data_IF_384056785779
#
_entry.id   IF_384056785779
#
_cell.length_a   1.000
_cell.length_b   1.000
_cell.length_c   1.000
_cell.angle_alpha   90.00
_cell.angle_beta   90.00
_cell.angle_gamma   90.00
#
_symmetry.space_group_name_H-M   'P 1'
#
loop_
_entity.id
_entity.type
_entity.pdbx_description
1 polymer ?
#
# COMPACT_ATOMS: atom_id res chain seq x y z
N UNK A 1 2.02 -12.62 5.71
CA UNK A 1 1.82 -11.89 4.25
C UNK A 1 1.73 -10.58 5.42
N UNK A 2 2.63 -9.54 5.98
CA UNK A 2 1.91 -8.65 6.71
C UNK A 2 0.88 -8.09 6.53
N UNK A 3 -0.27 -7.62 7.74
CA UNK A 3 -0.98 -6.79 7.54
C UNK A 3 -1.26 -5.14 7.96
N UNK A 4 -1.96 -4.64 7.22
CA UNK A 4 -1.36 -3.15 7.46
C UNK A 4 -3.18 -2.40 6.92
N UNK A 5 -2.69 -1.27 7.77
CA UNK A 5 -4.38 -0.15 7.15
C UNK A 5 -4.29 0.90 6.25
N UNK A 6 -5.30 1.14 5.07
CA UNK A 6 -4.46 2.37 4.54
C UNK A 6 -4.68 3.93 5.33
N UNK A 7 -3.29 4.16 5.15
CA UNK A 7 -3.60 5.57 5.84
C UNK A 7 -3.53 6.73 4.88
N UNK A 8 -3.27 6.86 3.45
CA UNK A 8 -3.82 7.44 2.42
C UNK A 8 -3.62 7.12 1.37
N UNK A 9 -4.77 7.71 0.37
CA UNK A 9 -4.67 7.40 -1.08
C UNK A 9 -5.09 8.63 -2.03
N UNK A 10 -4.14 8.43 -2.53
CA UNK A 10 -3.72 9.81 -3.50
C UNK A 10 -4.33 9.27 -5.32
N UNK A 11 -5.15 9.08 -5.65
CA UNK A 11 -5.14 8.59 -6.59
C UNK A 11 -4.73 9.03 -7.93
N UNK A 12 -5.14 11.02 -8.05
CA UNK A 12 -4.75 11.42 -8.89
C UNK A 12 -3.12 11.26 -9.25
N UNK A 13 -2.35 11.17 -8.01
CA UNK A 13 -0.70 11.07 -8.44
C UNK A 13 -0.70 9.34 -8.28
N UNK A 14 -1.44 8.23 -8.68
CA UNK A 14 -1.25 7.06 -8.40
C UNK A 14 -0.28 5.70 -7.32
N UNK A 15 -0.50 7.05 -6.10
CA UNK A 15 0.40 6.14 -4.74
C UNK A 15 -0.64 6.63 -3.59
N UNK A 16 -0.07 5.90 -2.78
CA UNK A 16 -0.88 5.85 -1.30
C UNK A 16 0.07 5.83 -0.01
N UNK A 17 0.02 5.84 1.35
CA UNK A 17 0.61 5.13 2.47
C UNK A 17 -0.21 3.88 2.95
N UNK A 18 0.68 2.85 3.54
CA UNK A 18 -0.32 1.73 4.62
C UNK A 18 0.94 2.20 6.36
N UNK A 19 -0.45 1.69 7.30
CA UNK A 19 0.58 1.77 7.78
C UNK A 19 0.58 0.43 8.39
N UNK A 20 1.67 0.02 8.89
CA UNK A 20 2.08 -1.35 8.51
C UNK A 20 2.86 -1.63 10.20
N UNK A 21 3.05 -2.76 10.23
CA UNK A 21 3.41 -3.11 11.84
C UNK A 21 4.89 -2.04 12.14
N UNK A 22 5.51 -1.86 11.38
CA UNK A 22 7.02 -0.85 11.49
C UNK A 22 6.71 0.30 11.38
N UNK A 23 5.54 0.88 10.63
CA UNK A 23 5.36 2.20 10.59
C UNK A 23 4.71 2.38 9.24
N UNK A 24 4.97 3.58 8.56
CA UNK A 24 4.00 3.86 7.48
C UNK A 24 4.94 3.26 6.23
N UNK A 25 4.10 2.72 5.01
CA UNK A 25 5.00 2.17 3.99
C UNK A 25 4.17 2.97 2.60
N UNK A 26 5.06 3.76 2.09
CA UNK A 26 4.66 3.92 0.75
C UNK A 26 4.44 2.88 -0.20
N UNK A 27 3.08 3.16 -1.29
CA UNK A 27 3.35 1.82 -1.95
C UNK A 27 2.70 2.65 -3.17
N UNK A 28 3.51 2.42 -5.01
CA UNK A 28 2.63 2.83 -5.72
C UNK A 28 1.26 2.26 -6.93
N UNK A 29 0.77 3.08 -7.58
CA UNK A 29 -0.24 2.20 -7.90
C UNK A 29 -0.06 0.75 -9.08
N UNK A 30 1.16 0.94 -9.18
CA UNK A 30 1.81 -0.27 -9.78
C UNK A 30 1.99 -1.70 -8.48
N UNK A 31 2.06 -1.24 -7.62
CA UNK A 31 1.81 -2.18 -6.63
C UNK A 31 0.74 -2.83 -5.72
N UNK A 32 -0.28 -2.09 -6.54
CA UNK A 32 -1.52 -2.79 -5.73
C UNK A 32 -2.15 -4.00 -6.54
N UNK A 33 -2.73 -5.11 -6.39
CA UNK A 33 -2.44 -6.41 -6.81
C UNK A 33 -4.06 -6.89 -6.35
N UNK A 34 -5.05 -7.54 -7.74
CA UNK A 34 -6.03 -8.12 -7.39
C UNK A 34 -7.18 -6.46 -7.98
N UNK A 35 -6.26 -5.13 -8.27
CA UNK A 35 -7.69 -4.05 -8.45
C UNK A 35 -6.51 -3.17 -8.65
N UNK A 36 -7.44 -1.76 -8.66
CA UNK A 36 -6.74 -0.07 -9.01
C UNK A 36 -6.56 0.15 -7.47
N UNK A 37 -5.44 1.11 -7.45
CA UNK A 37 -5.03 1.93 -6.00
C UNK A 37 -6.93 2.67 -5.68
N UNK A 38 -7.68 3.05 -6.64
CA UNK A 38 -9.01 3.60 -6.36
C UNK A 38 -10.20 2.76 -6.03
N UNK A 39 -9.71 1.16 -5.75
CA UNK A 39 -10.57 0.41 -5.45
C UNK A 39 -10.17 0.33 -3.42
N UNK A 40 -9.20 1.01 -3.27
CA UNK A 40 -8.90 1.05 -2.03
C UNK A 40 -9.40 2.25 -1.02
N UNK A 41 -9.76 2.30 -0.27
CA UNK A 41 -10.14 3.23 1.06
C UNK A 41 -9.19 3.39 2.30
N UNK A 42 -9.02 4.56 2.35
CA UNK A 42 -8.63 5.31 3.84
C UNK A 42 -8.97 4.38 5.21
N UNK A 43 -8.69 3.85 5.68
CA UNK A 43 -8.67 2.79 6.91
C UNK A 43 -9.22 1.46 6.67
N UNK A 44 -9.42 1.38 4.99
CA UNK A 44 -9.35 -0.17 4.59
C UNK A 44 -7.85 -0.81 4.96
N UNK A 45 -8.23 -2.68 5.54
CA UNK A 45 -6.92 -3.65 5.77
C UNK A 45 -6.48 -4.11 4.52
N UNK A 46 -5.72 -4.18 4.18
CA UNK A 46 -4.85 -4.99 3.00
C UNK A 46 -4.05 -5.50 3.92
N UNK A 47 -3.18 -6.37 2.77
CA UNK A 47 -2.15 -7.19 3.41
C UNK A 47 -0.96 -6.82 1.50
N UNK A 48 0.13 -7.22 2.22
CA UNK A 48 1.34 -6.56 1.24
C UNK A 48 2.16 -6.86 1.48
N UNK A 49 3.58 -6.83 0.30
CA UNK A 49 5.12 -7.80 0.59
C UNK A 49 5.43 -6.68 1.35
N UNK A 50 6.32 -6.39 1.93
CA UNK A 50 7.54 -5.71 2.35
C UNK A 50 8.70 -5.95 1.26
N UNK A 51 9.07 -4.63 0.18
CA UNK A 51 10.15 -4.42 -0.42
C UNK A 51 10.74 -3.20 -0.62
N UNK A 52 11.89 -3.32 -0.72
CA UNK A 52 13.00 -2.52 -0.81
C UNK A 52 13.46 -1.44 -2.09
N UNK A 53 13.10 -0.30 -2.25
CA UNK A 53 13.59 0.40 -3.46
C UNK A 53 14.20 1.23 -3.06
N UNK A 54 14.80 1.72 -4.83
CA UNK A 54 16.22 3.08 -4.11
C UNK A 54 15.67 4.09 -3.22
N UNK A 55 14.67 4.31 -2.82
CA UNK A 55 14.07 4.94 -1.99
C UNK A 55 13.65 4.75 -0.54
N UNK A 56 14.26 3.47 -0.38
CA UNK A 56 13.38 2.84 1.39
C UNK A 56 12.59 1.93 0.81
N UNK A 57 12.19 1.54 2.14
CA UNK A 57 10.84 0.55 2.04
C UNK A 57 9.61 0.70 1.67
N UNK A 58 9.15 -0.02 1.08
CA UNK A 58 8.29 0.15 0.12
C UNK A 58 7.54 -0.98 0.66
N UNK A 59 5.83 -1.17 0.17
CA UNK A 59 4.94 -1.94 -0.32
C UNK A 59 4.48 -2.55 -1.25
N UNK A 60 4.55 -3.94 -1.30
CA UNK A 60 4.14 -4.36 -2.58
C UNK A 60 3.28 -5.60 -3.05
N UNK A 61 2.73 -5.59 -3.65
CA UNK A 61 1.54 -6.89 -3.91
C UNK A 61 -0.07 -6.68 -2.87
N UNK A 62 0.19 -5.52 -2.98
CA UNK A 62 -1.16 -4.60 -2.34
C UNK A 62 -2.12 -5.31 -2.09
N UNK A 63 -3.15 -5.95 -1.95
CA UNK A 63 -4.30 -6.42 -1.79
C UNK A 63 -5.32 -6.11 -0.35
N UNK A 64 -6.62 -6.43 -1.07
CA UNK A 64 -7.59 -6.23 0.01
C UNK A 64 -7.54 -7.42 0.92
N UNK A 65 -7.68 -7.18 2.45
CA UNK A 65 -7.38 -8.12 3.53
C UNK A 65 -8.95 -9.00 3.73
#
# INVERSE_FOLDING_TARGET
MPQGTIKKVIADKGFGFIEGERGDLFFHHSAVAGGTIEDLKIGQKVTYDEGRGPKGPRAENVKPA
#
